data_IF_289847548522
#
_entry.id   IF_289847548522
#
_cell.length_a   1.000
_cell.length_b   1.000
_cell.length_c   1.000
_cell.angle_alpha   90.00
_cell.angle_beta   90.00
_cell.angle_gamma   90.00
#
_symmetry.space_group_name_H-M   'P 1'
#
loop_
_entity.id
_entity.type
_entity.pdbx_description
1 polymer ?
#
# COMPACT_ATOMS: atom_id res chain seq x y z
N UNK A 1 -2.33 48.60 -31.62
CA UNK A 1 -1.46 47.28 -31.54
C UNK A 1 -1.68 46.80 -30.33
N UNK A 2 -2.08 45.95 -29.92
CA UNK A 2 -1.33 44.60 -29.57
C UNK A 2 -0.45 44.73 -28.08
N UNK A 3 -0.15 43.75 -27.25
CA UNK A 3 -0.72 43.33 -26.70
C UNK A 3 -0.62 42.74 -25.32
N UNK A 4 -1.26 41.84 -24.80
CA UNK A 4 -1.22 41.60 -23.36
C UNK A 4 -0.32 40.86 -22.65
N UNK A 5 -0.22 40.81 -21.53
CA UNK A 5 0.77 40.29 -20.65
C UNK A 5 0.09 39.71 -19.78
N UNK A 6 -0.29 38.23 -19.98
CA UNK A 6 -0.93 36.68 -19.43
C UNK A 6 0.49 36.70 -18.41
N UNK A 7 0.78 37.00 -17.19
CA UNK A 7 1.64 36.21 -15.82
C UNK A 7 1.29 34.87 -15.84
N UNK A 8 1.24 33.43 -17.10
CA UNK A 8 1.55 32.47 -16.59
C UNK A 8 2.29 31.79 -15.78
N UNK A 9 2.58 31.42 -14.75
CA UNK A 9 3.38 30.59 -14.10
C UNK A 9 3.55 29.21 -14.68
N UNK A 10 4.45 28.56 -14.98
CA UNK A 10 4.54 27.58 -15.64
C UNK A 10 3.89 26.32 -14.87
N UNK A 11 3.31 25.68 -15.53
CA UNK A 11 2.50 24.14 -14.88
C UNK A 11 3.86 24.09 -14.38
N UNK A 12 3.52 23.37 -13.16
CA UNK A 12 4.59 22.25 -11.83
C UNK A 12 4.71 21.23 -12.68
N UNK A 13 5.86 21.10 -13.11
CA UNK A 13 6.22 19.33 -13.70
C UNK A 13 6.64 18.85 -12.53
N UNK A 14 5.57 17.64 -12.58
CA UNK A 14 5.71 16.71 -11.65
C UNK A 14 6.27 15.78 -12.30
N UNK A 15 7.69 15.91 -11.93
CA UNK A 15 8.43 14.20 -12.66
C UNK A 15 8.30 12.94 -12.30
N UNK A 16 7.33 12.83 -11.27
CA UNK A 16 6.35 11.47 -10.69
C UNK A 16 5.35 11.33 -11.73
N UNK A 17 5.01 12.48 -12.73
CA UNK A 17 3.88 12.39 -13.48
C UNK A 17 4.51 11.39 -15.17
N UNK A 18 5.89 12.16 -15.57
CA UNK A 18 6.33 11.47 -16.81
C UNK A 18 6.85 10.62 -16.88
N UNK A 19 6.38 9.65 -17.58
CA UNK A 19 6.91 8.64 -18.25
C UNK A 19 6.06 7.10 -17.76
N UNK A 20 6.70 5.99 -18.16
CA UNK A 20 6.00 4.42 -18.33
C UNK A 20 5.97 3.85 -16.69
N UNK A 21 5.23 2.92 -16.97
CA UNK A 21 5.04 2.49 -15.34
C UNK A 21 5.79 2.75 -14.49
N UNK A 22 5.22 2.48 -13.24
CA UNK A 22 6.83 3.10 -11.92
C UNK A 22 5.91 2.39 -10.87
N UNK A 23 7.42 1.63 -10.35
CA UNK A 23 7.30 0.93 -8.91
C UNK A 23 7.05 2.07 -7.93
N UNK A 24 5.90 2.11 -6.86
CA UNK A 24 5.89 3.20 -6.03
C UNK A 24 5.34 2.61 -4.79
N UNK A 25 6.22 2.74 -3.60
CA UNK A 25 5.60 2.24 -2.27
C UNK A 25 3.91 3.69 -2.10
N UNK A 26 3.17 3.17 -1.05
CA UNK A 26 2.40 3.83 -0.89
C UNK A 26 2.48 4.15 0.68
N UNK A 27 2.77 5.38 1.26
CA UNK A 27 3.56 5.72 2.60
C UNK A 27 1.62 6.77 3.33
N UNK A 28 0.94 6.09 4.00
CA UNK A 28 -0.36 5.96 4.78
C UNK A 28 0.25 7.87 5.58
N UNK A 29 -0.69 8.40 5.67
CA UNK A 29 -0.83 10.29 6.32
C UNK A 29 -0.79 9.39 8.08
N UNK A 30 -1.20 8.04 7.99
CA UNK A 30 -1.48 7.61 9.55
C UNK A 30 0.03 6.44 10.10
N UNK A 31 0.96 6.77 9.05
CA UNK A 31 2.21 5.90 9.57
C UNK A 31 2.12 4.71 8.95
N UNK A 32 1.50 4.20 7.80
CA UNK A 32 1.81 2.98 7.43
C UNK A 32 2.23 2.77 6.06
N UNK A 33 2.75 2.33 5.50
CA UNK A 33 3.44 1.68 4.26
C UNK A 33 2.11 0.28 3.95
N UNK A 34 1.38 0.47 2.52
CA UNK A 34 0.70 -0.16 2.18
C UNK A 34 0.88 -1.42 1.75
N UNK A 35 0.48 -2.45 1.65
CA UNK A 35 0.88 -3.66 1.45
C UNK A 35 -0.23 -4.70 0.86
N UNK A 36 -0.08 -5.63 0.00
CA UNK A 36 -1.13 -6.80 -0.47
C UNK A 36 -0.10 -7.65 -0.37
N UNK A 37 -0.65 -8.86 0.37
CA UNK A 37 -0.70 -10.22 0.46
C UNK A 37 -0.55 -11.11 -0.62
N UNK A 38 0.12 -12.25 -0.65
CA UNK A 38 -0.39 -12.96 -1.91
C UNK A 38 -1.47 -13.36 -2.07
N UNK A 39 -2.71 -13.39 -0.83
CA UNK A 39 -3.64 -13.91 -1.09
C UNK A 39 -4.57 -12.46 -1.49
N UNK A 40 -4.17 -11.89 -1.39
CA UNK A 40 -5.43 -10.53 -1.81
C UNK A 40 -5.45 -9.36 -0.33
N UNK A 41 -5.06 -10.18 0.43
CA UNK A 41 -5.35 -9.31 1.83
C UNK A 41 -4.85 -7.51 1.61
N UNK A 42 -5.15 -6.62 2.14
CA UNK A 42 -4.64 -5.19 2.18
C UNK A 42 -4.26 -5.22 3.18
N UNK A 43 -3.49 -4.56 3.77
CA UNK A 43 -3.08 -3.83 5.40
C UNK A 43 -1.99 -2.87 5.21
N UNK A 44 -1.64 -2.60 6.34
CA UNK A 44 -0.61 -1.46 6.38
C UNK A 44 0.50 -2.04 7.61
N UNK A 45 1.33 -1.84 6.81
CA UNK A 45 2.79 -2.30 7.86
C UNK A 45 3.76 -1.07 7.73
N UNK A 46 4.29 -1.26 9.61
CA UNK A 46 4.92 -0.21 9.69
C UNK A 46 6.39 -0.45 8.95
N UNK A 47 7.65 0.53 8.97
CA UNK A 47 8.63 0.79 8.43
C UNK A 47 9.39 -0.60 9.03
N UNK A 48 9.49 -0.56 10.26
CA UNK A 48 10.49 -1.34 10.46
C UNK A 48 9.96 -3.19 10.91
N UNK A 49 8.84 -3.01 10.15
CA UNK A 49 8.67 -4.93 9.78
C UNK A 49 9.19 -5.35 8.91
N UNK A 50 10.75 -5.77 8.45
CA UNK A 50 10.98 -6.30 7.75
C UNK A 50 10.35 -7.78 7.57
N UNK A 51 10.15 -8.19 6.07
CA UNK A 51 9.60 -9.60 5.94
C UNK A 51 10.93 -10.26 6.40
N UNK A 52 10.60 -11.16 7.18
CA UNK A 52 11.35 -12.04 8.64
C UNK A 52 11.43 -11.54 10.08
N UNK A 53 10.74 -10.89 10.31
CA UNK A 53 10.63 -10.41 11.88
C UNK A 53 9.32 -11.31 11.94
N UNK A 54 9.25 -13.02 12.35
CA UNK A 54 8.32 -13.46 12.98
C UNK A 54 8.57 -13.67 14.41
N UNK A 55 7.15 -12.98 15.23
CA UNK A 55 7.01 -12.88 16.29
C UNK A 55 5.99 -14.28 16.36
N UNK A 56 6.89 -15.19 16.44
CA UNK A 56 6.29 -16.60 17.05
C UNK A 56 6.62 -16.24 18.52
N UNK A 57 5.44 -16.26 19.13
CA UNK A 57 5.39 -16.34 20.68
C UNK A 57 4.93 -17.87 20.95
N UNK A 58 6.26 -18.41 21.07
CA UNK A 58 6.49 -19.97 21.65
C UNK A 58 7.43 -19.93 22.90
N UNK A 59 6.74 -19.74 24.01
CA UNK A 59 6.96 -19.65 25.19
C UNK A 59 7.31 -21.43 25.97
N UNK A 60 8.26 -22.29 25.75
CA UNK A 60 8.43 -23.17 27.04
C UNK A 60 10.01 -23.77 26.90
N UNK A 61 10.78 -24.04 28.00
CA UNK A 61 11.54 -24.15 28.61
C UNK A 61 12.14 -25.72 28.63
N UNK A 62 12.61 -26.41 28.24
CA UNK A 62 13.16 -27.74 28.32
C UNK A 62 14.48 -28.09 27.99
N UNK A 63 15.22 -28.23 28.73
CA UNK A 63 17.10 -29.03 27.80
C UNK A 63 16.90 -30.38 27.25
N UNK A 64 17.96 -30.82 26.67
CA UNK A 64 17.81 -32.18 25.65
C UNK A 64 18.48 -33.13 26.66
N UNK A 65 17.99 -34.58 25.48
CA UNK A 65 18.73 -35.76 26.25
C UNK A 65 19.49 -36.36 24.76
N UNK A 66 20.35 -37.39 25.14
CA UNK A 66 21.24 -37.42 23.68
C UNK A 66 20.82 -38.94 22.92
N UNK A 67 20.47 -38.83 21.79
CA UNK A 67 20.42 -39.97 21.02
C UNK A 67 20.60 -39.31 19.54
N UNK A 68 21.27 -40.00 18.50
CA UNK A 68 21.34 -39.95 17.94
C UNK A 68 20.08 -39.73 16.07
N UNK A 69 20.61 -39.27 15.24
CA UNK A 69 21.02 -39.49 13.45
C UNK A 69 21.00 -38.45 12.57
N UNK A 70 21.50 -37.93 11.55
CA UNK A 70 21.55 -37.16 11.00
C UNK A 70 20.61 -37.55 9.61
N UNK A 71 19.71 -37.14 9.14
CA UNK A 71 19.08 -36.65 8.28
C UNK A 71 17.45 -36.79 8.33
N UNK A 72 17.04 -35.31 8.30
CA UNK A 72 16.27 -34.87 8.10
C UNK A 72 16.40 -33.18 7.50
N UNK A 73 16.77 -33.20 5.95
CA UNK A 73 16.42 -32.21 5.15
C UNK A 73 14.93 -31.18 5.48
N UNK A 74 14.93 -30.03 6.18
CA UNK A 74 13.62 -29.20 6.39
C UNK A 74 12.59 -29.91 5.02
N UNK A 75 11.63 -30.41 4.88
CA UNK A 75 10.70 -30.76 3.70
C UNK A 75 10.52 -29.22 3.05
N UNK A 76 11.02 -28.73 2.11
CA UNK A 76 11.40 -26.67 1.54
C UNK A 76 9.57 -26.63 0.94
N UNK A 77 9.62 -25.58 2.77
CA UNK A 77 8.14 -24.92 2.81
C UNK A 77 7.76 -24.96 1.48
N UNK A 78 6.56 -25.03 0.68
CA UNK A 78 5.68 -24.67 -0.53
C UNK A 78 6.32 -23.16 -0.77
N UNK A 79 7.15 -22.69 -1.71
CA UNK A 79 7.57 -21.31 -1.78
C UNK A 79 6.19 -20.97 -2.10
N UNK A 80 5.84 -19.76 -1.23
CA UNK A 80 4.76 -19.26 -1.75
C UNK A 80 4.63 -18.73 -3.15
N UNK A 81 3.09 -19.42 -3.58
CA UNK A 81 2.95 -19.44 -5.22
C UNK A 81 2.60 -17.91 -5.18
N UNK A 82 3.59 -17.01 -6.18
CA UNK A 82 2.86 -15.62 -6.80
C UNK A 82 1.53 -15.96 -7.53
N UNK A 83 0.44 -15.85 -6.36
CA UNK A 83 -0.95 -15.69 -6.64
C UNK A 83 -1.06 -14.36 -8.32
N UNK A 84 -0.94 -14.71 -9.52
CA UNK A 84 -0.87 -14.17 -10.16
C UNK A 84 -2.20 -13.75 -10.31
N UNK A 85 -2.39 -12.18 -9.56
CA UNK A 85 -3.77 -11.88 -9.61
C UNK A 85 -4.09 -11.37 -10.67
N UNK A 86 -5.31 -11.64 -11.29
CA UNK A 86 -5.53 -11.26 -12.53
C UNK A 86 -5.81 -9.68 -12.73
N UNK A 87 -5.51 -8.70 -13.26
CA UNK A 87 -5.91 -7.60 -13.10
C UNK A 87 -7.49 -6.93 -13.74
N UNK A 88 -8.75 -6.61 -12.87
CA UNK A 88 -9.49 -6.41 -12.33
C UNK A 88 -9.85 -5.18 -13.07
N UNK A 89 -11.31 -5.18 -12.87
CA UNK A 89 -11.61 -3.30 -13.31
C UNK A 89 -11.53 -2.51 -12.01
N UNK A 90 -12.14 -3.85 -10.81
CA UNK A 90 -11.72 -3.08 -9.53
C UNK A 90 -10.40 -2.48 -8.77
N UNK A 91 -9.63 -2.33 -9.80
CA UNK A 91 -8.28 -2.38 -9.37
C UNK A 91 -7.79 -1.19 -10.38
N UNK A 92 -8.46 -0.15 -10.26
CA UNK A 92 -8.54 0.89 -11.25
C UNK A 92 -9.02 2.09 -10.40
N UNK A 93 -8.22 3.12 -10.23
CA UNK A 93 -7.95 4.76 -9.09
C UNK A 93 -8.07 5.37 -9.85
N UNK A 94 -8.94 6.48 -9.54
CA UNK A 94 -8.04 7.89 -9.67
C UNK A 94 -7.29 8.55 -8.58
N UNK A 95 -6.12 8.76 -9.43
CA UNK A 95 -5.54 9.67 -8.55
C UNK A 95 -5.75 11.26 -8.14
N UNK A 96 -5.15 11.97 -7.00
CA UNK A 96 -5.81 13.05 -7.05
C UNK A 96 -4.57 13.86 -5.93
N UNK A 97 -3.83 14.80 -6.43
CA UNK A 97 -3.09 15.61 -5.22
C UNK A 97 -3.86 16.32 -4.60
N UNK A 98 -3.94 16.60 -3.29
CA UNK A 98 -4.51 16.65 -2.40
C UNK A 98 -3.89 18.41 -2.15
N UNK A 99 -4.20 19.48 -1.21
CA UNK A 99 -3.56 20.17 -0.59
C UNK A 99 -2.52 20.35 0.06
N UNK A 100 -2.36 19.50 0.99
CA UNK A 100 -1.27 19.06 2.08
C UNK A 100 -0.77 18.15 1.66
N UNK A 101 -0.56 18.07 -0.14
CA UNK A 101 0.84 17.50 -0.84
C UNK A 101 1.22 15.51 -0.41
N UNK A 102 -0.47 15.27 0.10
CA UNK A 102 -0.73 13.89 -0.22
C UNK A 102 -1.46 13.46 -1.59
N UNK A 103 -1.66 12.35 -1.96
CA UNK A 103 -2.64 11.81 -2.80
C UNK A 103 -3.25 11.07 -2.37
N UNK A 104 -5.09 11.02 -3.07
CA UNK A 104 -6.06 10.40 -2.91
C UNK A 104 -6.12 9.73 -4.08
N UNK A 105 -6.73 8.45 -3.83
CA UNK A 105 -7.21 6.84 -4.62
C UNK A 105 -8.82 6.45 -4.88
N UNK A 106 -9.28 7.37 -5.76
CA UNK A 106 -10.75 6.90 -5.55
C UNK A 106 -10.98 5.81 -6.35
N UNK A 107 -11.71 4.76 -6.06
CA UNK A 107 -12.00 4.14 -7.35
C UNK A 107 -12.94 4.19 -8.18
N UNK A 108 -12.49 3.72 -9.45
CA UNK A 108 -13.43 4.60 -10.82
C UNK A 108 -14.57 3.73 -10.95
N UNK A 109 -14.66 2.15 -10.27
CA UNK A 109 -16.28 1.88 -10.32
C UNK A 109 -17.42 1.92 -8.95
N UNK A 110 -16.48 1.66 -7.99
CA UNK A 110 -17.43 1.59 -6.95
C UNK A 110 -17.76 2.67 -5.61
N UNK A 111 -18.96 2.63 -5.75
CA UNK A 111 -19.30 4.28 -4.88
C UNK A 111 -20.17 3.40 -3.92
N UNK A 112 -20.78 4.36 -2.64
CA UNK A 112 -21.30 4.60 -1.75
C UNK A 112 -22.59 5.52 -1.91
N UNK A 113 -23.52 4.96 -1.84
CA UNK A 113 -24.54 6.71 -1.76
C UNK A 113 -24.39 7.16 -2.59
N UNK A 114 -23.87 7.68 -3.86
CA UNK A 114 -23.40 8.25 -4.63
C UNK A 114 -22.06 9.06 -4.79
N UNK A 115 -21.15 8.47 -3.63
CA UNK A 115 -20.01 9.38 -3.21
C UNK A 115 -18.58 8.17 -3.66
N UNK A 116 -18.14 8.80 -4.05
CA UNK A 116 -16.56 7.86 -4.64
C UNK A 116 -16.00 7.12 -3.23
N UNK A 117 -15.59 6.03 -3.14
CA UNK A 117 -14.97 5.36 -2.50
C UNK A 117 -13.57 5.21 -2.64
N UNK A 118 -12.87 5.50 -1.12
CA UNK A 118 -10.92 5.40 -1.53
C UNK A 118 -10.54 4.39 -0.81
N UNK A 119 -9.44 4.18 -1.54
CA UNK A 119 -8.72 3.06 -0.43
C UNK A 119 -7.66 4.26 0.83
N UNK A 120 -8.18 3.32 1.78
CA UNK A 120 -7.59 3.92 3.10
C UNK A 120 -6.56 3.09 4.12
N UNK A 121 -5.96 3.05 4.73
CA UNK A 121 -5.68 2.57 6.46
C UNK A 121 -6.34 3.73 7.47
N UNK A 122 -6.61 2.83 8.06
CA UNK A 122 -7.01 3.42 9.92
C UNK A 122 -5.71 3.61 10.77
N UNK A 123 -5.76 4.20 11.87
CA UNK A 123 -4.69 4.68 12.65
C UNK A 123 -4.26 3.21 13.20
N UNK A 124 -4.79 1.94 12.90
CA UNK A 124 -3.76 0.83 13.33
C UNK A 124 -3.47 0.18 12.08
N UNK A 125 -3.80 0.61 10.61
CA UNK A 125 -2.98 -0.01 9.94
C UNK A 125 -4.32 -0.60 9.34
N UNK A 126 -5.37 -1.34 9.21
CA UNK A 126 -6.01 -2.01 8.70
C UNK A 126 -7.17 -1.42 7.67
N UNK A 127 -7.33 -2.07 6.61
CA UNK A 127 -8.33 -1.24 5.67
C UNK A 127 -9.70 -0.78 6.01
N UNK A 128 -10.16 0.65 5.30
CA UNK A 128 -11.60 0.58 6.18
C UNK A 128 -12.54 0.38 4.85
N UNK A 129 -13.64 0.08 5.77
CA UNK A 129 -14.71 -0.16 4.66
C UNK A 129 -14.89 1.15 3.76
N UNK A 130 -15.16 0.74 2.72
CA UNK A 130 -15.48 1.69 1.36
C UNK A 130 -16.16 2.70 1.69
N UNK A 131 -17.74 2.48 1.88
CA UNK A 131 -18.42 3.66 2.53
C UNK A 131 -18.66 4.46 3.96
N UNK A 132 -17.21 3.88 4.53
CA UNK A 132 -16.91 4.99 5.90
C UNK A 132 -15.57 5.47 5.42
N UNK A 133 -15.12 5.86 4.06
CA UNK A 133 -14.10 6.61 3.48
C UNK A 133 -14.72 8.07 3.04
N UNK A 134 -13.78 9.10 3.24
CA UNK A 134 -13.56 10.67 2.82
C UNK A 134 -12.68 10.68 1.97
N UNK A 135 -12.26 11.64 1.37
CA UNK A 135 -11.56 12.48 0.49
C UNK A 135 -10.73 13.38 1.90
N UNK A 136 -11.34 13.76 2.70
CA UNK A 136 -10.88 14.71 3.54
C UNK A 136 -10.70 13.84 4.83
N UNK A 137 -10.50 12.96 5.13
CA UNK A 137 -9.58 12.23 6.12
C UNK A 137 -8.40 11.57 6.00
N UNK A 138 -7.81 11.65 7.01
CA UNK A 138 -6.41 11.15 6.75
C UNK A 138 -6.12 10.08 6.61
N UNK A 139 -6.75 9.06 6.91
CA UNK A 139 -7.05 7.82 6.60
C UNK A 139 -7.18 7.38 5.22
N UNK A 140 -7.26 8.64 4.27
CA UNK A 140 -7.23 8.54 2.89
C UNK A 140 -6.19 8.83 1.72
N UNK A 141 -5.39 9.53 2.57
CA UNK A 141 -4.24 10.34 2.25
C UNK A 141 -3.02 9.83 2.11
N UNK A 142 -2.27 9.44 0.98
CA UNK A 142 -1.29 8.28 0.63
C UNK A 142 0.43 9.47 -0.30
N UNK A 143 1.27 9.18 0.21
CA UNK A 143 2.05 9.86 -0.06
C UNK A 143 3.20 8.50 -1.01
N UNK A 144 2.88 8.79 -2.39
CA UNK A 144 4.08 7.88 -3.23
C UNK A 144 5.43 8.05 -3.04
N UNK A 145 6.04 7.11 -3.02
CA UNK A 145 7.73 6.98 -2.20
C UNK A 145 8.09 5.90 -3.49
N UNK A 146 9.20 6.39 -4.32
CA UNK A 146 9.84 5.87 -5.01
C UNK A 146 10.54 4.47 -4.49
N UNK A 147 10.68 3.60 -5.05
CA UNK A 147 11.18 2.03 -4.84
C UNK A 147 12.56 2.47 -5.56
N UNK A 148 13.89 2.64 -4.48
CA UNK A 148 15.22 2.31 -5.16
C UNK A 148 15.92 0.94 -5.14
#
# INVERSE_FOLDING_TARGET
GSATGTGRRPPRSYGHLEGDVRWRRLFSATRFFLRIDGGGGVEGTRWRERPGSECGRGRERGEPGPGAAPWAAPRAAPRPRRARKEFSPNCKFTERIEENGYNTYASLHWRHCGRPMFLSLNSKGRPQRGGKTRRQHLSTHFLPMLVG
#
